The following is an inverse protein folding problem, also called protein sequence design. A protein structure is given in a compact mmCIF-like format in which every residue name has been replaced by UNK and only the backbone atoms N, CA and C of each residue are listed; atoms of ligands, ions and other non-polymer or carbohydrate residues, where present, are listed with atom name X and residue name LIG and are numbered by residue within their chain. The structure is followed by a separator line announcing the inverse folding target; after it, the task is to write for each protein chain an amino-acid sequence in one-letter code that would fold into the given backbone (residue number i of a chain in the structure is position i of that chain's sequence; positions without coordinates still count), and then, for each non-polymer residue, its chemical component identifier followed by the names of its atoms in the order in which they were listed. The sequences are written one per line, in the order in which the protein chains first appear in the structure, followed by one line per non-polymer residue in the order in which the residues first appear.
data_IF_904854057270
#
_entry.id   IF_904854057270
#
_cell.length_a   1.000
_cell.length_b   1.000
_cell.length_c   1.000
_cell.angle_alpha   90.00
_cell.angle_beta   90.00
_cell.angle_gamma   90.00
#
_symmetry.space_group_name_H-M   'P 1'
#
loop_
_entity.id
_entity.type
_entity.pdbx_description
1 polymer ?
#
# COMPACT_ATOMS: atom_id res chain seq x y z
N UNK A 1 -20.44 -15.05 -14.41
CA UNK A 1 -19.87 -13.54 -13.99
C UNK A 1 -18.96 -13.79 -13.35
N UNK A 2 -18.80 -13.92 -11.81
CA UNK A 2 -17.89 -13.23 -10.90
C UNK A 2 -16.77 -14.70 -11.06
N UNK A 3 -17.15 -15.88 -10.92
CA UNK A 3 -15.99 -16.76 -11.55
C UNK A 3 -14.70 -15.98 -12.40
N UNK A 4 -15.52 -15.81 -13.64
CA UNK A 4 -14.86 -15.29 -15.03
C UNK A 4 -13.90 -13.78 -14.31
N UNK A 5 -14.60 -12.95 -13.64
CA UNK A 5 -13.88 -11.96 -13.63
C UNK A 5 -13.11 -12.21 -12.93
N UNK A 6 -13.07 -13.30 -11.74
CA UNK A 6 -12.06 -14.17 -10.80
C UNK A 6 -10.69 -14.18 -11.48
N UNK A 7 -10.82 -14.89 -12.85
CA UNK A 7 -10.25 -15.81 -13.77
C UNK A 7 -9.45 -15.03 -14.41
N UNK A 8 -10.10 -13.39 -15.40
CA UNK A 8 -9.78 -12.64 -15.59
C UNK A 8 -8.59 -11.77 -14.56
N UNK A 9 -9.14 -11.17 -13.69
CA UNK A 9 -8.29 -10.39 -12.77
C UNK A 9 -7.17 -11.38 -12.54
N UNK A 10 -7.03 -12.58 -11.92
CA UNK A 10 -5.93 -13.59 -11.91
C UNK A 10 -4.75 -13.94 -13.19
N UNK A 11 -5.47 -13.90 -14.27
CA UNK A 11 -4.80 -14.03 -15.66
C UNK A 11 -3.43 -12.27 -15.52
N UNK A 12 -4.59 -11.28 -15.71
CA UNK A 12 -3.99 -9.83 -15.77
C UNK A 12 -2.46 -9.75 -14.86
N UNK A 13 -2.63 -10.06 -13.85
CA UNK A 13 -1.70 -9.99 -12.35
C UNK A 13 -0.73 -10.36 -12.36
N UNK A 14 -1.31 -12.01 -13.09
CA UNK A 14 0.21 -12.74 -13.15
C UNK A 14 0.75 -12.54 -14.76
N UNK A 15 0.07 -11.93 -15.73
CA UNK A 15 0.84 -11.38 -17.01
C UNK A 15 1.46 -10.28 -16.54
N UNK A 16 1.27 -9.66 -15.90
CA UNK A 16 2.07 -8.30 -15.61
C UNK A 16 3.17 -8.55 -14.86
N UNK A 17 2.96 -9.25 -13.62
CA UNK A 17 3.73 -9.51 -12.67
C UNK A 17 4.94 -10.40 -13.47
N UNK A 18 4.47 -11.62 -14.31
CA UNK A 18 5.52 -12.17 -15.29
C UNK A 18 6.03 -10.81 -16.48
N UNK A 19 6.02 -9.80 -16.80
CA UNK A 19 6.41 -9.06 -17.57
C UNK A 19 7.10 -8.16 -16.57
N UNK A 20 6.95 -7.85 -15.46
CA UNK A 20 7.90 -7.33 -14.64
C UNK A 20 9.29 -7.79 -14.11
N UNK A 21 8.95 -9.42 -13.96
CA UNK A 21 10.04 -9.98 -13.66
C UNK A 21 11.13 -10.56 -14.88
N UNK A 22 10.67 -10.30 -16.14
CA UNK A 22 11.27 -10.11 -17.42
C UNK A 22 12.24 -8.98 -17.18
N UNK A 23 11.99 -8.05 -17.06
CA UNK A 23 12.19 -6.73 -16.72
C UNK A 23 13.01 -6.57 -15.61
N UNK A 24 12.71 -7.49 -14.63
CA UNK A 24 13.93 -7.64 -13.47
C UNK A 24 15.21 -8.66 -13.92
N UNK A 25 14.91 -9.36 -14.81
CA UNK A 25 15.79 -10.06 -15.33
C UNK A 25 16.91 -9.26 -15.64
N UNK A 26 16.46 -8.54 -16.60
CA UNK A 26 17.87 -7.53 -17.72
C UNK A 26 17.93 -6.64 -16.78
N UNK A 27 17.25 -5.90 -15.90
CA UNK A 27 18.06 -4.98 -14.76
C UNK A 27 18.76 -5.23 -13.57
N UNK A 28 18.49 -6.28 -13.50
CA UNK A 28 19.18 -6.92 -11.87
C UNK A 28 18.32 -5.98 -10.47
N UNK A 29 17.30 -5.18 -10.87
CA UNK A 29 16.84 -4.49 -9.61
C UNK A 29 15.16 -5.00 -9.65
N UNK A 30 14.90 -5.70 -8.59
CA UNK A 30 13.66 -6.31 -7.81
C UNK A 30 12.87 -5.66 -7.61
N UNK A 31 13.42 -4.13 -7.18
CA UNK A 31 11.91 -2.79 -6.96
C UNK A 31 11.06 -2.70 -7.46
N UNK A 32 11.39 -3.29 -9.23
CA UNK A 32 10.11 -2.86 -10.28
C UNK A 32 8.99 -3.59 -9.66
N UNK A 33 8.73 -4.79 -9.02
CA UNK A 33 8.07 -5.40 -8.24
C UNK A 33 6.69 -4.62 -7.43
N UNK A 34 7.37 -3.76 -6.48
CA UNK A 34 6.70 -2.99 -5.77
C UNK A 34 5.33 -2.00 -6.96
N UNK A 35 6.41 -1.49 -7.77
CA UNK A 35 5.12 -0.78 -8.73
C UNK A 35 4.13 -1.62 -9.23
N UNK A 36 4.85 -2.95 -9.69
CA UNK A 36 3.63 -3.80 -9.97
C UNK A 36 2.43 -4.11 -9.13
N UNK A 37 2.87 -4.13 -8.04
CA UNK A 37 1.89 -4.42 -6.63
C UNK A 37 1.34 -3.48 -6.86
N UNK A 38 1.44 -2.39 -6.76
CA UNK A 38 0.91 -1.09 -6.32
C UNK A 38 -0.29 -0.62 -7.99
N UNK A 39 0.59 -0.60 -8.84
CA UNK A 39 -0.22 -0.61 -10.55
C UNK A 39 -1.77 -1.58 -10.43
N UNK A 40 -1.02 -3.47 -10.82
CA UNK A 40 -2.17 -4.00 -10.07
C UNK A 40 -3.32 -3.66 -10.09
N UNK A 41 -3.36 -3.20 -8.57
CA UNK A 41 -4.54 -3.14 -7.50
C UNK A 41 -5.98 -2.23 -8.68
N UNK A 42 -5.10 -0.92 -9.34
CA UNK A 42 -5.75 -0.30 -10.37
C UNK A 42 -5.98 -0.85 -11.26
N UNK A 43 -5.57 -1.65 -11.90
CA UNK A 43 -5.48 -2.39 -13.49
C UNK A 43 -6.79 -3.65 -12.68
N UNK A 44 -7.14 -4.33 -11.86
CA UNK A 44 -7.77 -5.58 -11.37
C UNK A 44 -9.47 -4.21 -10.98
N UNK A 45 -9.25 -3.16 -10.55
CA UNK A 45 -10.31 -2.44 -10.56
C UNK A 45 -10.96 -1.69 -11.84
N UNK A 46 -10.28 -1.63 -13.36
CA UNK A 46 -10.65 -1.05 -14.40
C UNK A 46 -11.19 -2.06 -14.43
N UNK A 47 -10.54 -4.00 -14.83
CA UNK A 47 -10.89 -4.97 -15.24
C UNK A 47 -12.49 -4.83 -15.08
N UNK A 48 -12.68 -5.00 -13.30
CA UNK A 48 -13.97 -5.17 -12.98
C UNK A 48 -14.60 -4.44 -13.11
N UNK A 49 -14.35 -3.12 -13.74
CA UNK A 49 -15.18 -2.05 -13.98
C UNK A 49 -16.19 -1.91 -15.23
N UNK A 50 -15.44 -2.73 -16.64
CA UNK A 50 -15.63 -3.02 -17.53
C UNK A 50 -16.38 -4.04 -17.54
N UNK A 51 -15.86 -5.84 -17.13
CA UNK A 51 -16.61 -6.48 -16.95
C UNK A 51 -17.76 -7.05 -16.03
N UNK A 52 -17.73 -5.87 -14.90
CA UNK A 52 -19.45 -6.01 -13.88
C UNK A 52 -20.25 -5.36 -14.39
N UNK A 53 -21.67 -6.27 -14.34
CA UNK A 53 -22.97 -5.82 -14.57
C UNK A 53 -23.59 -4.84 -13.19
N UNK A 54 -23.12 -4.42 -12.53
CA UNK A 54 -23.41 -3.79 -11.24
C UNK A 54 -23.62 -2.01 -11.50
N UNK A 55 -24.55 -1.33 -10.62
CA UNK A 55 -25.10 -0.31 -10.61
C UNK A 55 -23.44 0.75 -11.45
N UNK A 56 -23.71 1.85 -12.55
CA UNK A 56 -22.79 2.72 -12.82
C UNK A 56 -22.16 3.66 -12.30
N UNK A 57 -22.96 4.15 -11.21
CA UNK A 57 -22.60 5.01 -10.20
C UNK A 57 -21.15 4.29 -9.32
N UNK A 58 -22.17 3.36 -8.41
CA UNK A 58 -21.20 2.30 -7.55
C UNK A 58 -19.64 1.85 -8.35
N UNK A 59 -19.64 1.28 -9.75
CA UNK A 59 -18.36 0.77 -9.79
C UNK A 59 -17.90 2.16 -10.25
N UNK A 60 -18.57 3.15 -10.82
CA UNK A 60 -17.26 4.60 -11.23
C UNK A 60 -16.49 4.66 -9.84
N UNK A 61 -17.23 5.11 -8.52
CA UNK A 61 -16.83 5.39 -7.61
C UNK A 61 -15.74 4.09 -6.82
N UNK A 62 -16.07 3.26 -6.54
CA UNK A 62 -14.75 2.46 -6.24
C UNK A 62 -13.62 2.61 -7.47
N UNK A 63 -13.73 2.14 -8.77
CA UNK A 63 -12.79 1.97 -9.62
C UNK A 63 -12.07 3.42 -9.46
N UNK A 64 -12.55 4.61 -9.17
CA UNK A 64 -11.78 5.73 -8.96
C UNK A 64 -10.99 5.94 -7.75
N UNK A 65 -11.57 5.48 -6.76
CA UNK A 65 -10.68 5.64 -5.05
C UNK A 65 -9.87 4.54 -5.45
N UNK A 66 -9.50 3.22 -6.20
CA UNK A 66 -8.60 2.01 -6.44
C UNK A 66 -8.16 2.75 -7.56
N UNK A 67 -8.01 3.29 -8.37
CA UNK A 67 -7.29 4.00 -9.25
C UNK A 67 -6.67 5.04 -8.65
N UNK A 68 -6.86 6.38 -8.12
CA UNK A 68 -6.50 7.20 -7.67
C UNK A 68 -5.12 6.73 -6.73
N UNK A 69 -5.91 5.71 -5.89
CA UNK A 69 -4.94 5.38 -4.83
C UNK A 69 -3.53 4.52 -5.71
N UNK A 70 -3.97 3.64 -6.23
CA UNK A 70 -3.02 2.98 -7.02
C UNK A 70 -1.80 3.51 -7.78
N UNK A 71 -2.60 4.20 -8.79
CA UNK A 71 -1.65 4.64 -9.73
C UNK A 71 -0.66 5.73 -8.88
N UNK A 72 -1.29 6.89 -8.51
CA UNK A 72 -0.38 7.36 -7.26
C UNK A 72 0.90 6.71 -6.70
N UNK A 73 0.43 5.55 -5.66
CA UNK A 73 1.68 5.00 -5.41
C UNK A 73 2.08 4.38 -5.98
N UNK A 74 1.81 3.29 -7.46
CA UNK A 74 2.76 2.76 -8.21
C UNK A 74 3.32 3.56 -8.80
N UNK A 75 3.55 5.16 -9.67
CA UNK A 75 4.24 6.01 -10.23
C UNK A 75 5.06 6.81 -8.58
N UNK A 76 4.76 7.35 -8.21
CA UNK A 76 5.96 7.60 -6.91
C UNK A 76 6.93 6.80 -6.81
N UNK A 77 6.58 5.01 -6.93
CA UNK A 77 7.42 4.00 -6.29
C UNK A 77 8.27 3.73 -8.03
N UNK A 78 7.68 3.85 -8.77
CA UNK A 78 8.78 3.97 -10.19
C UNK A 78 9.51 5.20 -10.12
N UNK A 79 9.08 6.49 -9.88
CA UNK A 79 10.34 7.52 -10.02
C UNK A 79 10.87 7.83 -8.74
N UNK A 80 10.83 7.43 -8.04
CA UNK A 80 11.61 7.56 -6.64
C UNK A 80 12.29 6.35 -6.17
N UNK A 81 11.71 5.22 -6.51
CA UNK A 81 12.31 3.77 -5.71
C UNK A 81 13.31 3.13 -6.91
N UNK A 82 12.75 2.98 -8.28
CA UNK A 82 13.22 2.25 -9.34
C UNK A 82 13.97 3.05 -9.99
N UNK A 83 13.75 4.35 -10.88
CA UNK A 83 14.50 4.64 -12.12
C UNK A 83 15.45 5.64 -11.49
N UNK A 84 16.87 5.02 -12.36
CA UNK A 84 18.01 5.78 -11.85
C UNK A 84 18.36 5.35 -10.28
N UNK A 85 18.00 4.66 -9.55
CA UNK A 85 17.89 4.20 -8.16
C UNK A 85 18.70 2.04 -7.76
N UNK A 86 19.62 2.36 -6.90
CA UNK A 86 19.92 1.39 -7.10
C UNK A 86 18.78 0.34 -6.13
N UNK A 87 19.16 -0.86 -6.48
CA UNK A 87 18.60 -1.93 -5.72
C UNK A 87 18.54 -1.72 -4.21
N UNK A 88 16.80 -1.70 -3.96
CA UNK A 88 16.83 -1.55 -2.47
C UNK A 88 17.65 -2.44 -1.34
N UNK A 89 18.21 -1.89 -0.29
CA UNK A 89 19.04 -3.15 0.57
C UNK A 89 17.57 -4.62 1.06
N UNK A 90 16.69 -4.62 0.99
CA UNK A 90 15.89 -6.02 0.96
C UNK A 90 16.12 -6.68 -0.21
N UNK A 91 15.95 -6.08 -0.94
CA UNK A 91 15.99 -7.28 -2.15
C UNK A 91 17.51 -7.45 -2.39
N UNK A 92 18.70 -6.78 -1.97
CA UNK A 92 20.05 -7.19 -2.08
C UNK A 92 20.10 -8.64 -0.83
N UNK A 93 19.23 -8.14 -0.11
CA UNK A 93 19.42 -9.10 1.11
C UNK A 93 18.68 -10.13 0.89
N UNK A 94 17.68 -10.46 0.27
CA UNK A 94 16.88 -11.73 -0.34
C UNK A 94 17.66 -12.48 -1.32
N UNK A 95 18.46 -11.83 -2.20
CA UNK A 95 19.73 -12.13 -2.93
C UNK A 95 20.80 -13.10 -2.41
N UNK A 96 21.16 -12.32 -1.11
CA UNK A 96 22.16 -12.79 -0.43
C UNK A 96 21.99 -13.96 0.73
N UNK A 97 20.81 -14.08 0.60
CA UNK A 97 19.81 -15.33 1.52
C UNK A 97 19.82 -16.34 0.75
N UNK A 98 19.28 -16.03 -0.37
CA UNK A 98 18.31 -17.23 -1.55
C UNK A 98 20.12 -17.39 -2.14
N UNK A 99 20.95 -17.32 -2.42
CA UNK A 99 22.22 -17.71 -2.92
C UNK A 99 21.89 -18.69 -4.48
N UNK A 100 21.39 -19.60 -4.77
CA UNK A 100 20.90 -20.86 -5.58
C UNK A 100 19.58 -20.23 -5.98
N UNK A 101 18.93 -20.58 -7.27
CA UNK A 101 17.95 -20.53 -8.21
C UNK A 101 17.43 -19.33 -7.87
N UNK A 102 17.77 -18.19 -7.92
CA UNK A 102 17.38 -16.94 -7.47
C UNK A 102 16.70 -16.48 -8.59
N UNK A 103 16.76 -16.90 -10.16
CA UNK A 103 15.34 -16.04 -11.14
C UNK A 103 14.33 -17.23 -10.40
N UNK A 104 14.00 -18.29 -10.35
CA UNK A 104 13.03 -18.90 -10.07
C UNK A 104 12.28 -18.37 -8.28
N UNK A 105 13.28 -18.13 -7.76
CA UNK A 105 12.32 -17.74 -6.36
C UNK A 105 12.26 -16.62 -6.76
N UNK A 106 13.12 -15.12 -7.32
CA UNK A 106 12.50 -13.91 -7.71
C UNK A 106 10.88 -14.34 -8.84
N UNK A 107 10.84 -15.34 -9.67
CA UNK A 107 9.70 -15.80 -9.78
C UNK A 107 8.32 -15.78 -9.44
N UNK A 108 8.64 -16.82 -8.27
CA UNK A 108 7.83 -17.36 -7.44
C UNK A 108 7.57 -15.94 -6.44
N UNK A 109 8.64 -15.17 -5.86
CA UNK A 109 8.16 -13.89 -5.48
C UNK A 109 7.19 -12.50 -6.09
N UNK A 110 7.41 -12.72 -7.22
CA UNK A 110 6.44 -11.72 -8.47
C UNK A 110 5.38 -12.57 -8.64
N UNK A 111 5.11 -13.91 -8.41
CA UNK A 111 3.99 -14.32 -8.66
C UNK A 111 2.90 -14.22 -6.74
N UNK A 112 4.11 -14.38 -6.08
CA UNK A 112 3.29 -14.29 -4.80
C UNK A 112 2.95 -12.74 -4.40
N UNK A 113 2.99 -11.86 -5.50
CA UNK A 113 2.78 -10.51 -5.39
C UNK A 113 1.78 -10.08 -6.00
N UNK A 114 1.42 -10.88 -7.23
CA UNK A 114 0.20 -11.01 -7.98
C UNK A 114 -1.11 -11.76 -7.52
N UNK A 115 -0.85 -12.62 -6.82
CA UNK A 115 -1.62 -13.52 -5.86
C UNK A 115 -2.28 -13.37 -4.93
N UNK A 116 -1.34 -11.82 -3.78
CA UNK A 116 -1.67 -11.15 -3.10
C UNK A 116 -2.53 -9.71 -3.31
N UNK A 117 -2.36 -9.23 -5.00
CA UNK A 117 -3.26 -8.15 -5.21
C UNK A 117 -4.56 -8.77 -5.66
N UNK A 118 -4.37 -9.71 -6.52
CA UNK A 118 -5.66 -10.72 -6.45
C UNK A 118 -6.71 -11.15 -5.62
N UNK A 119 -6.18 -11.43 -4.20
CA UNK A 119 -6.69 -11.57 -3.47
C UNK A 119 -6.99 -9.75 -2.56
N UNK A 120 -6.55 -9.04 -2.79
CA UNK A 120 -6.60 -7.85 -2.08
C UNK A 120 -7.99 -6.79 -2.84
N UNK A 121 -8.05 -7.33 -4.11
CA UNK A 121 -9.26 -6.69 -5.17
C UNK A 121 -10.34 -6.71 -5.39
N UNK A 122 -10.92 -7.99 -3.73
CA UNK A 122 -12.32 -8.33 -3.52
C UNK A 122 -12.96 -7.23 -3.17
N UNK A 123 -12.63 -6.19 -2.77
CA UNK A 123 -14.24 -5.57 -2.52
C UNK A 123 -13.92 -4.82 -3.76
N UNK A 124 -13.29 -4.61 -4.47
CA UNK A 124 -13.50 -3.85 -5.97
C UNK A 124 -14.59 -4.36 -6.55
N UNK A 125 -13.99 -5.76 -6.63
CA UNK A 125 -15.03 -6.90 -7.66
C UNK A 125 -16.66 -7.00 -7.27
N UNK A 126 -16.66 -6.87 -5.82
CA UNK A 126 -17.96 -7.43 -5.39
C UNK A 126 -18.61 -5.67 -5.29
N UNK A 127 -17.78 -4.76 -5.20
CA UNK A 127 -18.92 -3.18 -5.72
C UNK A 127 -19.19 -3.12 -6.96
N UNK A 128 -18.39 -3.94 -8.14
CA UNK A 128 -18.85 -3.97 -9.34
C UNK A 128 -19.67 -4.81 -9.87
N UNK A 129 -20.15 -6.05 -9.34
CA UNK A 129 -21.46 -6.42 -8.81
C UNK A 129 -22.53 -6.52 -8.56
N UNK A 130 -22.60 -5.68 -7.71
CA UNK A 130 -24.00 -5.11 -7.10
C UNK A 130 -24.45 -4.37 -7.80
N UNK A 131 -26.05 -4.07 -8.59
CA UNK A 131 -26.76 -3.89 -9.37
C UNK A 131 -27.60 -2.94 -8.17
N UNK A 132 -28.24 -3.29 -7.01
CA UNK A 132 -28.46 -2.17 -5.89
C UNK A 132 -29.01 -0.87 -6.99
N UNK A 133 -29.96 -0.05 -7.19
CA UNK A 133 -29.70 1.03 -8.19
C UNK A 133 -29.03 2.40 -6.86
N UNK A 134 -29.34 2.01 -5.71
CA UNK A 134 -28.93 3.49 -4.75
C UNK A 134 -27.59 3.13 -4.16
N UNK A 135 -26.88 4.00 -3.87
CA UNK A 135 -25.78 4.04 -3.33
C UNK A 135 -26.23 3.71 -1.61
N UNK A 136 -26.02 2.85 -0.57
CA UNK A 136 -26.04 2.95 0.68
C UNK A 136 -25.43 3.83 1.63
N UNK A 137 -26.06 4.28 2.11
CA UNK A 137 -25.08 5.12 3.59
C UNK A 137 -24.03 4.73 3.45
N UNK A 138 -23.75 3.41 3.95
CA UNK A 138 -22.01 2.93 4.37
C UNK A 138 -21.07 3.34 3.37
N UNK A 139 -21.63 2.91 2.01
CA UNK A 139 -20.73 3.57 0.88
C UNK A 139 -20.32 5.00 0.79
N UNK A 140 -21.36 5.97 1.26
CA UNK A 140 -20.97 7.54 1.06
C UNK A 140 -20.16 7.35 2.50
N UNK A 141 -20.27 6.71 3.42
CA UNK A 141 -19.07 6.75 4.49
C UNK A 141 -17.69 6.21 4.26
N UNK A 142 -17.39 5.09 3.73
CA UNK A 142 -16.79 4.36 2.66
C UNK A 142 -16.04 5.41 1.96
N UNK A 143 -16.65 6.55 1.03
CA UNK A 143 -16.08 7.32 0.28
C UNK A 143 -15.47 8.86 1.26
N UNK A 144 -16.21 9.20 2.36
CA UNK A 144 -15.64 9.72 2.89
C UNK A 144 -14.52 9.35 3.76
N UNK A 145 -14.72 8.39 4.22
CA UNK A 145 -13.00 7.65 5.00
C UNK A 145 -12.05 7.96 4.05
N UNK A 146 -12.25 7.00 2.98
CA UNK A 146 -11.22 7.10 1.78
C UNK A 146 -10.75 8.03 1.29
N UNK A 147 -11.72 9.42 1.25
CA UNK A 147 -11.09 10.85 0.87
C UNK A 147 -9.92 11.54 1.87
N UNK A 148 -10.57 11.15 2.92
CA UNK A 148 -9.95 11.57 4.17
C UNK A 148 -8.33 10.79 4.21
N UNK A 149 -8.42 9.72 4.34
CA UNK A 149 -6.90 8.62 4.23
C UNK A 149 -6.22 8.74 3.03
N UNK A 150 -6.75 9.05 2.45
CA UNK A 150 -6.11 9.58 0.97
C UNK A 150 -5.28 10.86 0.94
N UNK A 151 -5.77 11.87 1.44
CA UNK A 151 -5.39 13.08 1.55
C UNK A 151 -4.49 13.42 2.97
N UNK A 152 -4.63 12.27 3.67
CA UNK A 152 -3.56 12.33 4.72
C UNK A 152 -2.35 11.36 4.95
N UNK A 153 -2.36 10.65 3.74
CA UNK A 153 -1.56 9.66 3.43
C UNK A 153 -0.76 10.47 2.30
N UNK A 154 -1.26 11.00 1.43
CA UNK A 154 -0.33 12.02 0.55
C UNK A 154 0.09 13.25 1.26
N UNK A 155 -0.56 13.77 2.21
CA UNK A 155 0.41 14.89 2.85
C UNK A 155 1.20 13.96 3.69
N UNK A 156 1.17 12.88 4.35
CA UNK A 156 1.75 12.55 4.83
C UNK A 156 3.76 12.29 4.27
N UNK A 157 3.25 11.71 3.16
CA UNK A 157 3.97 11.36 2.21
C UNK A 157 5.24 12.58 1.26
N UNK A 158 4.29 13.52 1.24
CA UNK A 158 4.54 15.16 0.88
C UNK A 158 5.52 15.64 1.91
N UNK A 159 5.27 15.83 3.20
CA UNK A 159 5.92 16.16 4.52
C UNK A 159 7.43 15.33 4.68
N UNK A 160 7.39 13.98 4.38
CA UNK A 160 8.23 13.26 4.87
C UNK A 160 9.38 13.33 2.99
N UNK A 161 8.50 13.62 2.29
CA UNK A 161 9.40 13.94 0.85
C UNK A 161 10.07 14.85 1.22
N UNK A 162 9.35 16.48 0.68
CA UNK A 162 10.26 17.76 1.39
C UNK A 162 11.37 18.05 2.59
N UNK A 163 10.70 16.72 3.80
CA UNK A 163 12.16 16.80 4.20
C UNK A 163 13.01 16.35 4.50
N UNK A 164 13.46 15.23 3.34
CA UNK A 164 14.20 14.55 2.93
C UNK A 164 15.07 14.93 1.81
N UNK A 165 14.53 16.02 1.12
CA UNK A 165 14.98 16.41 0.21
C UNK A 165 16.17 17.63 0.37
N UNK A 166 16.03 18.19 1.71
CA UNK A 166 16.89 18.79 2.41
C UNK A 166 18.03 18.40 2.76
N UNK A 167 19.24 19.03 2.45
CA UNK A 167 20.44 18.33 2.89
C UNK A 167 20.77 18.10 4.24
N UNK A 168 20.11 19.48 4.93
CA UNK A 168 20.58 20.11 5.97
C UNK A 168 19.48 19.14 7.06
N UNK A 169 18.79 18.04 6.42
CA UNK A 169 17.79 17.13 7.33
C UNK A 169 18.84 15.57 6.69
N UNK A 170 20.00 15.24 6.46
CA UNK A 170 20.95 14.44 6.22
C UNK A 170 21.05 13.78 7.89
N UNK A 171 20.60 12.35 8.20
CA UNK A 171 20.70 11.92 9.24
C UNK A 171 19.58 11.98 10.40
N UNK A 172 18.61 13.05 10.33
CA UNK A 172 17.75 13.22 11.49
C UNK A 172 16.64 12.94 10.95
N UNK A 173 15.16 12.81 11.80
CA UNK A 173 14.11 12.23 11.89
C UNK A 173 13.00 13.31 11.88
N UNK A 174 11.88 12.96 10.70
CA UNK A 174 11.08 13.59 10.02
C UNK A 174 10.40 14.16 11.57
N UNK A 175 9.88 15.11 11.99
CA UNK A 175 9.08 15.30 12.84
C UNK A 175 8.21 16.03 12.62
N UNK A 176 7.88 16.52 10.97
CA UNK A 176 7.33 18.11 10.42
C UNK A 176 5.52 17.27 10.60
N UNK A 177 4.71 17.99 10.64
CA UNK A 177 2.90 18.11 10.54
C UNK A 177 2.78 16.90 10.89
N UNK A 178 2.39 15.74 10.76
CA UNK A 178 1.33 14.55 11.15
C UNK A 178 2.89 13.70 11.84
N UNK A 179 4.29 13.66 11.25
CA UNK A 179 5.18 13.03 11.54
C UNK A 179 5.66 13.40 13.30
N UNK A 180 4.67 14.53 13.40
CA UNK A 180 4.98 14.78 14.98
C UNK A 180 3.96 14.04 15.93
N UNK A 181 2.91 13.91 15.20
CA UNK A 181 2.23 13.75 15.92
C UNK A 181 1.76 11.48 15.91
N UNK A 182 2.62 10.96 14.94
CA UNK A 182 2.55 9.45 14.38
C UNK A 182 4.38 9.28 13.93
N UNK A 183 4.36 8.44 14.18
CA UNK A 183 6.32 7.89 13.60
C UNK A 183 5.64 7.13 12.11
N UNK A 184 4.24 6.53 12.28
CA UNK A 184 4.45 6.03 10.61
C UNK A 184 2.78 6.76 9.84
N UNK A 185 2.63 7.96 10.03
CA UNK A 185 1.20 8.38 9.86
C UNK A 185 0.76 7.84 8.20
N UNK A 186 1.83 7.76 7.73
CA UNK A 186 1.42 6.97 6.18
C UNK A 186 0.53 5.83 6.36
N UNK A 187 1.29 4.69 7.06
CA UNK A 187 0.99 3.82 7.21
C UNK A 187 -0.42 3.65 7.86
N UNK A 188 -0.78 4.35 8.81
CA UNK A 188 -2.05 4.93 9.40
C UNK A 188 -3.12 5.38 8.57
N UNK A 189 -2.79 6.07 7.45
CA UNK A 189 -4.00 6.30 6.31
C UNK A 189 -3.68 5.15 5.37
N UNK A 190 -2.77 4.31 5.03
CA UNK A 190 -2.98 3.37 4.09
C UNK A 190 -3.71 2.49 4.90
N UNK A 191 -3.82 2.23 6.37
CA UNK A 191 -5.24 1.39 6.91
C UNK A 191 -5.87 1.79 6.72
N UNK A 192 -6.32 2.72 6.54
CA UNK A 192 -7.66 3.57 6.49
C UNK A 192 -8.04 3.75 5.81
N UNK A 193 -7.12 3.28 4.24
CA UNK A 193 -7.63 3.27 2.90
C UNK A 193 -8.35 2.23 2.41
N UNK A 194 -7.67 1.54 3.03
CA UNK A 194 -7.79 -0.43 3.17
C UNK A 194 -9.31 -0.63 3.61
N UNK A 195 -9.15 -0.38 5.48
CA UNK A 195 -11.18 0.03 6.07
C UNK A 195 -11.83 0.87 4.91
N UNK A 196 -11.45 1.81 4.36
CA UNK A 196 -12.65 2.60 3.67
C UNK A 196 -12.96 1.28 2.48
N UNK A 197 -11.71 0.96 2.06
CA UNK A 197 -12.54 0.11 0.42
C UNK A 197 -13.33 -0.90 1.29
N UNK A 198 -13.44 -1.67 2.23
CA UNK A 198 -13.74 -2.80 2.61
C UNK A 198 -15.31 -2.36 3.36
N UNK A 199 -15.47 -0.93 4.10
CA UNK A 199 -16.59 -0.08 4.44
C UNK A 199 -17.46 -0.44 3.49
N UNK A 200 -16.93 0.53 2.41
CA UNK A 200 -17.99 0.96 0.77
C UNK A 200 -18.13 -0.55 0.33
N UNK A 201 -17.43 -1.92 0.23
CA UNK A 201 -18.41 -3.00 -0.44
C UNK A 201 -18.47 -3.91 0.23
N UNK A 202 -19.06 -3.65 1.91
CA UNK A 202 -19.24 -4.23 2.73
C UNK A 202 -21.24 -3.79 2.39
N UNK A 203 -21.69 -2.76 1.48
CA UNK A 203 -22.65 -2.84 1.40
C UNK A 203 -23.14 -3.48 0.16
N UNK A 204 -22.55 -4.17 -0.41
CA UNK A 204 -22.33 -5.29 -1.77
C UNK A 204 -22.99 -7.05 -1.14
N UNK A 205 -23.82 -7.49 -2.09
CA UNK A 205 -23.80 -9.00 -1.07
C UNK A 205 -22.42 -9.49 -0.54
N UNK A 206 -22.17 -10.34 0.10
CA UNK A 206 -21.43 -11.11 0.26
C UNK A 206 -20.03 -10.21 0.70
N UNK A 207 -20.18 -8.54 0.71
CA UNK A 207 -19.51 -7.40 0.93
C UNK A 207 -18.41 -7.56 2.33
N UNK A 208 -18.92 -8.34 3.25
CA UNK A 208 -18.17 -8.52 4.73
C UNK A 208 -17.25 -9.62 4.46
N UNK A 209 -17.37 -10.05 3.80
CA UNK A 209 -15.83 -11.14 3.52
C UNK A 209 -15.09 -10.61 3.47
N UNK A 210 -15.11 -9.13 2.41
CA UNK A 210 -13.77 -8.54 2.30
C UNK A 210 -13.31 -7.54 3.55
N UNK A 211 -13.55 -8.16 5.20
CA UNK A 211 -12.82 -7.99 5.97
C UNK A 211 -11.32 -8.55 6.38
N UNK A 212 -11.31 -9.36 5.77
CA UNK A 212 -9.93 -9.94 5.42
C UNK A 212 -8.98 -8.81 5.09
N UNK A 213 -9.17 -7.82 4.28
CA UNK A 213 -8.06 -7.27 2.80
C UNK A 213 -7.69 -5.76 4.09
N UNK A 214 -8.57 -5.09 5.07
CA UNK A 214 -7.64 -4.23 6.16
C UNK A 214 -6.79 -5.04 6.87
N UNK A 215 -7.43 -6.59 7.62
CA UNK A 215 -6.55 -7.33 8.10
C UNK A 215 -5.36 -7.90 7.76
N UNK A 216 -5.18 -8.12 6.44
CA UNK A 216 -3.85 -8.56 6.14
C UNK A 216 -3.02 -7.25 5.75
N UNK A 217 -3.48 -6.25 5.34
CA UNK A 217 -2.46 -4.86 5.08
C UNK A 217 -2.15 -4.74 6.96
N UNK A 218 -3.17 -4.22 7.58
CA UNK A 218 -2.36 -4.56 9.14
C UNK A 218 -1.64 -5.57 9.54
N UNK A 219 -1.65 -6.55 9.19
CA UNK A 219 -0.61 -7.23 9.48
C UNK A 219 0.58 -7.73 8.69
N UNK A 220 0.72 -7.17 7.62
CA UNK A 220 1.54 -6.51 6.88
C UNK A 220 2.43 -5.74 7.36
N UNK A 221 1.79 -4.48 8.10
CA UNK A 221 2.08 -3.30 8.34
C UNK A 221 2.64 -3.57 9.64
N UNK A 222 2.14 -4.32 10.93
CA UNK A 222 3.05 -4.39 11.53
C UNK A 222 4.24 -5.65 12.53
N UNK A 223 4.05 -6.64 11.19
CA UNK A 223 4.69 -7.56 11.16
C UNK A 223 5.74 -8.17 10.23
N UNK A 224 5.43 -7.81 8.90
CA UNK A 224 6.32 -8.03 7.99
C UNK A 224 7.30 -7.51 7.68
N UNK A 225 6.58 -6.30 6.95
CA UNK A 225 7.13 -5.11 5.66
C UNK A 225 7.44 -3.71 6.21
N UNK A 226 6.14 -3.61 6.89
CA UNK A 226 5.97 -2.21 7.48
C UNK A 226 7.20 -1.67 8.68
N UNK A 227 6.46 -1.22 9.75
CA UNK A 227 7.03 -0.43 10.83
C UNK A 227 8.12 -1.58 11.35
N UNK A 228 8.13 -2.59 11.94
CA UNK A 228 9.25 -3.49 12.51
C UNK A 228 10.37 -3.29 11.72
N UNK A 229 10.42 -3.48 10.14
CA UNK A 229 11.76 -3.00 9.06
C UNK A 229 11.89 -1.51 9.20
N UNK A 230 11.05 -0.98 8.87
CA UNK A 230 11.65 0.89 8.95
C UNK A 230 12.20 1.34 9.94
N UNK A 231 11.65 0.86 11.35
CA UNK A 231 12.21 1.53 12.25
C UNK A 231 13.63 0.72 12.71
N UNK A 232 14.12 -0.75 12.42
CA UNK A 232 15.17 -1.15 12.85
C UNK A 232 16.06 -0.44 11.64
N UNK A 233 15.66 -0.36 10.62
CA UNK A 233 16.50 0.94 9.56
C UNK A 233 16.93 2.48 9.87
N UNK A 234 15.67 2.81 10.95
CA UNK A 234 15.79 4.52 11.39
C UNK A 234 16.69 4.26 12.22
N UNK A 235 16.72 3.17 13.16
CA UNK A 235 17.81 3.09 14.86
C UNK A 235 19.11 2.72 14.31
N UNK A 236 19.80 2.10 13.30
CA UNK A 236 20.81 1.73 12.44
C UNK A 236 21.34 2.95 11.75
N UNK A 237 20.48 3.64 10.90
CA UNK A 237 21.08 5.16 10.51
C UNK A 237 20.84 6.38 11.27
N UNK A 238 20.40 6.66 12.38
CA UNK A 238 20.01 7.77 13.02
C UNK A 238 20.23 7.93 14.38
N UNK A 239 20.14 6.48 15.06
CA UNK A 239 20.83 6.33 15.97
C UNK A 239 19.73 6.79 17.42
N UNK A 240 20.43 7.80 18.38
CA UNK A 240 19.56 8.18 19.76
C UNK A 240 18.39 9.42 18.95
N UNK A 241 18.21 9.52 18.24
CA UNK A 241 17.78 10.88 17.77
C UNK A 241 16.08 10.27 16.92
N UNK A 242 16.29 8.97 16.75
CA UNK A 242 15.01 8.18 16.11
C UNK A 242 14.39 7.25 17.69
N UNK A 243 15.69 7.22 18.33
CA UNK A 243 15.14 6.24 20.14
C UNK A 243 14.67 7.33 20.73
N UNK A 244 14.60 8.78 20.85
CA UNK A 244 14.20 9.88 20.70
C UNK A 244 12.99 9.87 20.53
N UNK A 245 12.78 9.62 19.65
CA UNK A 245 11.41 9.42 18.76
C UNK A 245 10.49 8.92 18.74
N UNK A 246 11.35 7.78 19.24
CA UNK A 246 10.15 6.46 19.81
C UNK A 246 9.49 6.44 21.18
N UNK A 247 10.51 7.48 22.33
CA UNK A 247 9.80 7.22 23.59
C UNK A 247 8.51 8.34 23.53
N UNK A 248 8.80 9.65 22.52
CA UNK A 248 7.53 10.72 22.72
C UNK A 248 6.55 10.46 21.90
N UNK A 249 6.64 10.03 20.68
CA UNK A 249 6.01 10.37 19.64
C UNK A 249 5.12 8.57 19.31
N UNK A 250 4.15 8.86 19.26
CA UNK A 250 2.86 7.55 18.82
C UNK A 250 3.27 6.89 17.88
N UNK A 251 3.54 5.29 17.85
CA UNK A 251 4.26 4.13 17.10
C UNK A 251 3.06 4.69 15.44
N UNK A 252 1.70 4.51 15.67
CA UNK A 252 1.01 4.39 14.42
C UNK A 252 0.02 5.75 14.55
N UNK A 253 -1.28 5.40 15.41
CA UNK A 253 -2.21 6.27 15.53
C UNK A 253 -1.84 7.78 16.25
N UNK A 254 -2.35 8.71 15.05
CA UNK A 254 -1.25 10.21 15.06
C UNK A 254 -2.37 9.99 17.01
N UNK A 255 -1.27 11.15 17.61
CA UNK A 255 -1.85 11.10 19.00
C UNK A 255 -0.64 12.01 19.85
N UNK A 256 -0.85 12.90 20.75
CA UNK A 256 -0.31 13.71 21.01
C UNK A 256 0.99 13.27 22.10
N UNK A 257 2.24 14.06 22.10
CA UNK A 257 3.66 13.75 22.16
C UNK A 257 3.31 13.30 23.49
N UNK A 258 4.18 12.57 24.51
CA UNK A 258 4.64 12.59 25.51
C UNK A 258 5.76 13.10 25.90
N UNK A 259 5.72 13.73 27.49
CA UNK A 259 6.40 14.49 27.73
C UNK A 259 7.60 13.62 28.04
N UNK A 260 9.17 13.39 28.26
CA UNK A 260 10.34 12.38 28.64
C UNK A 260 10.35 13.34 29.86
N UNK A 261 9.76 12.94 31.24
CA UNK A 261 10.06 13.36 32.39
C UNK A 261 11.36 13.20 32.39
N UNK A 262 12.20 14.50 32.81
CA UNK A 262 13.99 14.22 33.33
C UNK A 262 13.52 13.93 34.70
N UNK A 263 14.51 12.92 34.95
CA UNK A 263 14.95 12.54 36.27
C UNK A 263 15.20 13.64 36.85
N UNK A 264 14.42 14.17 38.16
CA UNK A 264 15.65 15.16 38.45
C UNK A 264 16.76 14.50 39.62
#
# INVERSE_FOLDING_TARGET
MAVQMLGAGLALVFGVMTILWLIHLRTRNAGIVDFGWALNLGLLALLYFFMGEGEPLRKSLITAMACLWSFRLAFYLLFTRYLGQEEEGRYRELRRKWKTNLNLKFFVFFQAQALLDWVLSAPFLLACLNSKPELAALEWFGLGLWLIAFLGETLADWQLHQFKSDRRNQGKTCRAGLWNYSRHPNYFFESLIWVAYFVFAAASPYGWISVYCPLLILLAIFKVTGIPATEAQALRTKGEDYRNYQRTTSMFVPWFKKQLRTAR
#
